data_IF_028500513350
#
_entry.id   IF_028500513350
#
_cell.length_a   1.000
_cell.length_b   1.000
_cell.length_c   1.000
_cell.angle_alpha   90.00
_cell.angle_beta   90.00
_cell.angle_gamma   90.00
#
_symmetry.space_group_name_H-M   'P 1'
#
loop_
_entity.id
_entity.type
_entity.pdbx_description
1 polymer ?
#
# COMPACT_ATOMS: atom_id res chain seq x y z
N UNK A 1 11.41 5.43 -27.27
CA UNK A 1 11.61 5.45 -25.56
C UNK A 1 9.79 4.62 -25.51
N UNK A 2 10.72 3.16 -24.73
CA UNK A 2 9.44 2.42 -23.98
C UNK A 2 8.88 2.16 -23.02
N UNK A 3 8.02 2.78 -22.22
CA UNK A 3 7.71 3.43 -20.72
C UNK A 3 6.97 2.26 -20.54
N UNK A 4 6.25 1.82 -19.35
CA UNK A 4 5.63 0.92 -18.45
C UNK A 4 5.53 2.10 -17.59
N UNK A 5 4.13 1.12 -17.10
CA UNK A 5 3.04 1.60 -16.33
C UNK A 5 3.26 0.65 -14.66
N UNK A 6 2.63 1.52 -13.72
CA UNK A 6 1.95 0.46 -12.30
C UNK A 6 1.49 1.43 -11.74
N UNK A 7 0.68 0.56 -11.10
CA UNK A 7 -0.25 1.52 -10.03
C UNK A 7 0.07 0.93 -8.64
N UNK A 8 0.43 1.63 -7.56
CA UNK A 8 0.72 1.53 -6.09
C UNK A 8 -0.26 1.87 -5.40
N UNK A 9 -1.15 1.01 -4.51
CA UNK A 9 -2.28 0.96 -3.61
C UNK A 9 -2.20 0.77 -2.18
N UNK A 10 -3.37 1.01 -1.86
CA UNK A 10 -2.95 1.02 -0.27
C UNK A 10 -4.06 0.67 0.24
N UNK A 11 -4.55 -0.29 1.49
CA UNK A 11 -5.73 -0.81 2.20
C UNK A 11 -6.56 0.25 2.90
N UNK A 12 -6.01 1.10 3.11
CA UNK A 12 -5.93 2.49 4.33
C UNK A 12 -5.71 3.79 3.35
N UNK A 13 -6.39 4.65 3.62
CA UNK A 13 -5.82 6.32 2.74
C UNK A 13 -4.19 7.27 2.98
N UNK A 14 -3.44 5.85 2.86
CA UNK A 14 -2.00 5.97 3.00
C UNK A 14 -1.73 7.18 2.06
N UNK A 15 -1.86 7.96 1.05
CA UNK A 15 -1.58 9.24 0.19
C UNK A 15 -2.52 10.28 0.39
N UNK A 16 -3.24 10.14 1.78
CA UNK A 16 -4.12 11.19 2.19
C UNK A 16 -2.78 11.98 2.90
N UNK A 17 -2.10 11.66 3.34
CA UNK A 17 -0.49 12.13 3.98
C UNK A 17 0.14 12.27 3.45
N UNK A 18 0.72 13.69 2.53
CA UNK A 18 1.58 14.73 1.95
C UNK A 18 3.37 13.74 2.45
N UNK A 19 3.50 13.07 3.81
CA UNK A 19 4.63 12.90 4.17
C UNK A 19 4.89 11.21 3.35
N UNK A 20 3.78 10.61 3.67
CA UNK A 20 3.76 8.97 3.03
C UNK A 20 3.53 9.26 1.61
N UNK A 21 2.91 9.49 1.31
CA UNK A 21 2.90 10.03 -0.61
C UNK A 21 4.85 10.38 -1.05
N UNK A 22 5.07 11.20 -0.04
CA UNK A 22 6.64 11.34 -0.43
C UNK A 22 7.78 10.62 -0.14
N UNK A 23 7.20 9.99 0.48
CA UNK A 23 8.35 8.87 1.35
C UNK A 23 8.41 7.73 0.33
N UNK A 24 6.99 7.35 -0.41
CA UNK A 24 6.56 6.16 -1.60
C UNK A 24 7.52 6.42 -2.41
N UNK A 25 7.36 7.52 -3.07
CA UNK A 25 7.90 8.23 -4.32
C UNK A 25 9.32 8.57 -4.13
N UNK A 26 10.16 8.17 -3.28
CA UNK A 26 11.29 8.93 -2.57
C UNK A 26 12.15 6.98 -3.03
N UNK A 27 11.20 6.31 -2.59
CA UNK A 27 11.81 4.80 -2.51
C UNK A 27 11.57 4.42 -4.12
N UNK A 28 10.49 4.77 -4.71
CA UNK A 28 9.81 4.68 -6.23
C UNK A 28 10.93 4.90 -7.03
N UNK A 29 11.24 6.31 -6.73
CA UNK A 29 12.46 6.80 -7.89
C UNK A 29 13.71 6.27 -7.27
N UNK A 30 13.94 5.17 -6.86
CA UNK A 30 15.56 4.74 -6.63
C UNK A 30 15.46 3.63 -8.13
N UNK A 31 14.24 2.88 -8.06
CA UNK A 31 14.09 2.24 -9.23
C UNK A 31 13.34 2.80 -10.93
N UNK A 32 13.63 4.56 -10.72
CA UNK A 32 13.45 5.02 -11.65
C UNK A 32 11.97 5.43 -12.09
N UNK A 33 10.85 4.58 -11.65
CA UNK A 33 9.82 5.55 -11.59
C UNK A 33 9.25 6.80 -11.08
N UNK A 34 8.32 7.36 -11.62
CA UNK A 34 7.73 9.03 -11.83
C UNK A 34 6.18 8.74 -11.15
N UNK A 35 5.68 9.92 -10.65
CA UNK A 35 4.70 9.71 -10.76
C UNK A 35 3.62 10.70 -11.71
N UNK A 36 2.69 10.10 -12.26
CA UNK A 36 2.11 10.11 -13.50
C UNK A 36 0.73 10.81 -13.12
N UNK A 37 0.43 10.02 -12.08
CA UNK A 37 -1.15 10.58 -11.73
C UNK A 37 -1.62 9.62 -10.37
N UNK A 38 -2.17 10.84 -9.67
CA UNK A 38 -2.34 10.54 -8.14
C UNK A 38 -4.22 10.68 -8.34
N UNK A 39 -4.91 9.28 -8.46
CA UNK A 39 -6.38 8.51 -8.19
C UNK A 39 -6.75 9.70 -6.82
N UNK A 40 -6.49 8.64 -6.32
CA UNK A 40 -7.33 8.91 -4.55
C UNK A 40 -6.18 9.18 -3.99
N UNK A 41 -6.89 9.24 -2.62
CA UNK A 41 -6.02 8.41 -1.24
C UNK A 41 -5.73 7.25 -1.44
N UNK A 42 -5.91 6.31 -2.14
CA UNK A 42 -5.83 5.10 -1.57
C UNK A 42 -4.39 4.43 -2.92
N UNK A 43 -4.75 5.07 -4.00
CA UNK A 43 -3.93 4.57 -5.55
C UNK A 43 -3.33 5.83 -6.28
N UNK A 44 -1.95 5.43 -6.49
CA UNK A 44 -1.63 6.30 -7.87
C UNK A 44 -0.64 5.56 -8.79
N UNK A 45 -0.88 6.15 -9.96
CA UNK A 45 0.13 5.66 -11.02
C UNK A 45 1.33 6.28 -11.81
N UNK A 46 2.29 5.19 -11.45
CA UNK A 46 3.65 5.74 -12.06
C UNK A 46 4.38 5.06 -13.00
N UNK A 47 5.23 6.07 -13.78
CA UNK A 47 5.59 5.93 -15.03
C UNK A 47 7.38 5.10 -15.08
N UNK A 48 7.94 4.61 -15.61
CA UNK A 48 9.52 4.13 -15.99
C UNK A 48 9.50 4.20 -17.52
N UNK A 49 10.77 4.46 -17.45
CA UNK A 49 11.65 3.77 -18.80
C UNK A 49 12.28 2.42 -18.27
N UNK A 50 12.11 1.35 -19.47
CA UNK A 50 12.29 0.10 -19.34
C UNK A 50 13.81 -0.29 -19.44
N UNK A 51 14.63 0.78 -19.76
CA UNK A 51 16.15 0.81 -19.15
C UNK A 51 16.33 0.82 -18.06
N UNK A 52 15.88 1.22 -16.89
CA UNK A 52 15.67 0.99 -15.67
C UNK A 52 16.15 -0.46 -15.50
N UNK A 53 14.97 -1.47 -15.84
CA UNK A 53 15.39 -3.26 -15.56
C UNK A 53 16.12 -3.56 -15.28
N UNK A 54 17.65 -3.06 -15.63
CA UNK A 54 18.96 -3.76 -15.57
C UNK A 54 19.43 -4.05 -14.46
N UNK A 55 19.07 -2.86 -13.25
CA UNK A 55 19.22 -2.56 -11.77
C UNK A 55 18.33 -3.17 -10.74
N UNK A 56 16.99 -3.70 -11.25
CA UNK A 56 15.95 -4.13 -10.49
C UNK A 56 16.37 -5.56 -9.29
N UNK A 57 17.19 -6.11 -9.61
CA UNK A 57 17.71 -6.95 -9.14
C UNK A 57 18.69 -6.80 -7.90
N UNK A 58 19.80 -6.06 -8.04
CA UNK A 58 20.23 -5.03 -7.03
C UNK A 58 19.82 -4.49 -6.02
N UNK A 59 18.16 -3.99 -5.94
CA UNK A 59 17.65 -3.15 -4.67
C UNK A 59 16.75 -3.89 -3.86
N UNK A 60 16.72 -2.99 -2.77
CA UNK A 60 16.50 -3.67 -1.41
C UNK A 60 14.88 -3.85 -1.63
N UNK A 61 13.70 -3.12 -2.64
CA UNK A 61 12.39 -2.44 -2.58
C UNK A 61 12.52 -3.39 -3.76
N UNK A 62 11.66 -4.14 -4.05
CA UNK A 62 10.70 -4.72 -4.58
C UNK A 62 10.32 -3.67 -5.82
N UNK A 63 11.10 -3.62 -7.05
CA UNK A 63 10.76 -2.64 -8.32
C UNK A 63 9.16 -2.54 -8.51
N UNK A 64 8.57 -4.01 -8.66
CA UNK A 64 7.23 -4.11 -8.57
C UNK A 64 5.82 -3.93 -8.18
N UNK A 65 6.71 -3.70 -6.78
CA UNK A 65 5.83 -3.73 -5.26
C UNK A 65 4.36 -3.13 -6.19
N UNK A 66 3.08 -3.25 -5.81
CA UNK A 66 2.10 -2.67 -6.06
C UNK A 66 1.04 -2.65 -4.77
N UNK A 67 1.71 -2.96 -3.82
CA UNK A 67 0.88 -2.75 -2.13
C UNK A 67 1.84 -1.97 -0.77
N UNK A 68 1.67 -0.99 -0.62
CA UNK A 68 2.14 0.14 0.37
C UNK A 68 1.06 0.15 1.72
N UNK A 69 1.52 0.49 2.74
CA UNK A 69 1.26 0.95 3.81
C UNK A 69 1.09 -0.59 4.72
N UNK A 70 -0.18 -0.23 5.61
CA UNK A 70 -0.17 -0.94 6.64
C UNK A 70 -0.10 -2.94 5.89
N UNK A 71 0.00 -3.84 6.00
CA UNK A 71 0.10 -5.24 5.91
C UNK A 71 -1.60 -5.34 6.02
N UNK A 72 -2.05 -6.05 4.90
CA UNK A 72 -3.79 -6.39 4.61
C UNK A 72 -3.62 -7.39 5.87
N UNK A 73 -2.53 -8.18 6.43
CA UNK A 73 -3.17 -9.21 7.27
C UNK A 73 -3.64 -8.55 8.38
N UNK A 74 -2.70 -7.91 8.83
CA UNK A 74 -2.82 -7.02 10.27
C UNK A 74 -3.76 -6.13 10.05
N UNK A 75 -4.37 -5.31 8.91
CA UNK A 75 -5.40 -4.61 8.98
C UNK A 75 -6.75 -5.55 9.31
N UNK A 76 -6.73 -6.49 8.38
CA UNK A 76 -8.03 -7.44 8.51
C UNK A 76 -8.16 -8.23 9.76
N UNK A 77 -6.97 -8.73 10.19
CA UNK A 77 -6.76 -9.52 11.41
C UNK A 77 -7.14 -8.72 12.43
N UNK A 78 -6.84 -7.22 12.70
CA UNK A 78 -7.55 -6.49 13.50
C UNK A 78 -8.61 -6.36 13.77
N UNK A 79 -9.66 -5.92 12.57
CA UNK A 79 -10.61 -5.54 12.61
C UNK A 79 -11.31 -7.01 12.88
N UNK A 80 -11.29 -8.23 12.24
CA UNK A 80 -11.71 -9.40 12.53
C UNK A 80 -11.92 -9.92 14.25
N UNK A 81 -10.50 -9.45 15.03
CA UNK A 81 -10.04 -9.97 16.06
C UNK A 81 -11.15 -8.97 17.19
N UNK A 82 -11.66 -7.31 16.96
CA UNK A 82 -11.97 -6.37 17.50
C UNK A 82 -13.75 -7.05 17.14
N UNK A 83 -14.07 -7.47 16.17
CA UNK A 83 -15.29 -7.75 15.99
C UNK A 83 -15.79 -9.04 16.40
N UNK A 84 -14.65 -9.70 16.90
CA UNK A 84 -15.13 -11.01 17.49
C UNK A 84 -15.14 -10.69 19.36
N UNK A 85 -14.81 -9.61 19.96
CA UNK A 85 -14.27 -9.90 20.75
C UNK A 85 -15.40 -7.91 21.58
N UNK A 86 -16.42 -7.60 20.58
CA UNK A 86 -17.39 -6.60 20.93
C UNK A 86 -18.46 -7.93 20.81
N UNK A 87 -18.57 -9.32 19.58
CA UNK A 87 -19.64 -9.79 19.85
C UNK A 87 -19.34 -10.40 21.18
N UNK A 88 -18.28 -11.33 21.62
CA UNK A 88 -18.15 -11.83 22.98
C UNK A 88 -18.57 -11.40 23.89
N UNK A 89 -18.59 -9.60 24.22
CA UNK A 89 -19.01 -8.64 25.25
C UNK A 89 -20.28 -8.46 24.80
N UNK A 90 -21.18 -8.35 24.15
CA UNK A 90 -22.23 -8.42 23.83
C UNK A 90 -23.37 -9.61 24.33
N UNK A 91 -22.95 -10.99 24.09
CA UNK A 91 -23.04 -12.16 24.90
C UNK A 91 -22.94 -12.08 25.78
N UNK A 92 -22.40 -12.10 26.71
CA UNK A 92 -21.61 -11.12 27.95
C UNK A 92 -22.84 -10.51 28.71
N UNK A 93 -23.16 -9.45 28.01
CA UNK A 93 -24.15 -8.69 28.70
C UNK A 93 -25.57 -9.28 28.79
N UNK A 94 -25.73 -9.99 27.53
CA UNK A 94 -27.46 -10.24 27.25
C UNK A 94 -27.49 -11.70 27.83
N UNK A 95 -26.35 -12.17 28.55
CA UNK A 95 -26.37 -13.57 29.31
C UNK A 95 -26.87 -14.50 28.85
N UNK A 96 -26.38 -14.76 27.02
CA UNK A 96 -26.77 -16.07 26.20
C UNK A 96 -25.33 -17.03 26.57
N UNK A 97 -24.67 -16.71 27.99
CA UNK A 97 -23.83 -17.58 28.42
C UNK A 97 -23.69 -17.59 29.68
#
# INVERSE_FOLDING_TARGET
MELEYKIVQSTTPHFAKSGNLKAVLDEEAQSGWQLVEKFDNYKIRLQRDISHRTGDATRTVDAYRTQVGLSNFVTYGTATFVTLAVVLVIFRLVGTF
#
